data_IF_833159387502
#
_entry.id   IF_833159387502
#
_cell.length_a   1.000
_cell.length_b   1.000
_cell.length_c   1.000
_cell.angle_alpha   90.00
_cell.angle_beta   90.00
_cell.angle_gamma   90.00
#
_symmetry.space_group_name_H-M   'P 1'
#
loop_
_entity.id
_entity.type
_entity.pdbx_description
1 polymer ?
#
# COMPACT_ATOMS: atom_id res chain seq x y z
N UNK A 1 2.30 4.90 1.29
CA UNK A 1 2.97 3.37 1.30
C UNK A 1 2.37 2.42 2.50
N UNK A 2 2.06 1.37 1.65
CA UNK A 2 1.87 0.53 2.75
C UNK A 2 2.70 -0.80 2.62
N UNK A 3 3.43 -1.24 3.65
CA UNK A 3 4.33 -2.10 3.30
C UNK A 3 3.78 -3.51 4.16
N UNK A 4 4.11 -4.72 3.55
CA UNK A 4 3.94 -5.92 4.21
C UNK A 4 4.95 -6.43 4.83
N UNK A 5 4.61 -7.21 5.58
CA UNK A 5 5.82 -8.36 6.58
C UNK A 5 6.64 -7.77 7.27
N UNK A 6 6.45 -6.76 7.78
CA UNK A 6 7.95 -5.49 7.95
C UNK A 6 7.64 -5.28 9.27
N UNK A 7 8.24 -5.80 10.04
CA UNK A 7 8.53 -6.01 11.39
C UNK A 7 9.49 -4.56 11.90
N UNK A 8 9.23 -3.91 13.01
CA UNK A 8 9.49 -3.00 13.87
C UNK A 8 10.76 -3.39 14.43
N UNK A 9 11.24 -4.76 14.21
CA UNK A 9 12.53 -4.94 14.17
C UNK A 9 13.81 -4.59 13.40
N UNK A 10 13.17 -4.50 12.27
CA UNK A 10 14.17 -3.90 10.94
C UNK A 10 14.48 -2.62 10.73
N UNK A 11 13.74 -1.45 12.25
CA UNK A 11 13.88 -0.59 11.86
C UNK A 11 14.93 -0.09 13.29
N UNK A 12 16.24 0.40 12.93
CA UNK A 12 17.14 0.64 13.79
C UNK A 12 16.68 1.51 15.11
N UNK A 13 16.40 3.15 14.28
CA UNK A 13 15.57 3.91 15.38
C UNK A 13 14.20 3.54 16.15
N UNK A 14 13.66 2.35 15.78
CA UNK A 14 12.86 2.21 17.49
C UNK A 14 13.44 1.14 17.99
N UNK A 15 14.93 0.54 17.98
CA UNK A 15 15.16 -0.50 18.44
C UNK A 15 17.01 -0.19 19.61
N UNK A 16 17.01 1.11 19.74
CA UNK A 16 18.62 1.66 20.64
C UNK A 16 18.74 0.83 21.11
N UNK A 17 18.44 -0.37 22.28
CA UNK A 17 18.76 -0.43 22.95
C UNK A 17 19.17 -2.65 22.69
N UNK A 18 19.10 -2.78 21.48
CA UNK A 18 19.55 -4.10 21.03
C UNK A 18 21.26 -3.81 20.60
N UNK A 19 21.57 -5.12 20.22
CA UNK A 19 22.96 -4.97 20.30
C UNK A 19 23.88 -4.24 21.63
N UNK A 20 23.80 -3.90 22.60
CA UNK A 20 24.26 -2.85 23.28
C UNK A 20 24.24 -1.88 23.24
N UNK A 21 23.35 -1.10 22.10
CA UNK A 21 23.82 -0.11 21.85
C UNK A 21 23.72 0.57 20.39
N UNK A 22 23.84 -0.66 19.47
CA UNK A 22 25.04 -0.71 18.63
C UNK A 22 24.08 -0.99 17.36
N UNK A 23 23.02 -1.54 17.85
CA UNK A 23 21.81 -1.71 16.42
C UNK A 23 21.69 -0.95 15.71
N UNK A 24 21.44 -0.92 14.29
CA UNK A 24 21.35 -0.13 13.06
C UNK A 24 20.17 -0.63 12.05
N UNK A 25 19.82 -1.56 12.49
CA UNK A 25 18.74 -2.31 11.59
C UNK A 25 19.17 -2.21 10.18
N UNK A 26 18.43 -2.47 9.32
CA UNK A 26 17.97 -2.75 7.72
C UNK A 26 17.89 -1.55 6.51
N UNK A 27 17.42 -0.19 7.43
CA UNK A 27 16.69 0.45 7.10
C UNK A 27 17.12 1.96 7.09
N UNK A 28 18.35 2.27 6.72
CA UNK A 28 18.96 3.52 6.79
C UNK A 28 18.34 5.00 6.10
N UNK A 29 17.59 4.56 4.99
CA UNK A 29 17.01 5.78 4.58
C UNK A 29 15.66 6.07 5.36
N UNK A 30 14.70 4.68 5.63
CA UNK A 30 13.65 5.23 6.78
C UNK A 30 14.36 5.72 8.05
N UNK A 31 14.98 5.12 8.48
CA UNK A 31 15.71 5.75 9.62
C UNK A 31 15.88 7.49 9.85
N UNK A 32 16.01 7.94 8.65
CA UNK A 32 16.68 9.09 8.07
C UNK A 32 15.53 9.60 7.96
N UNK A 33 14.48 9.36 7.35
CA UNK A 33 13.17 9.94 7.32
C UNK A 33 12.32 10.11 8.42
N UNK A 34 12.17 9.07 9.58
CA UNK A 34 11.87 9.10 10.87
C UNK A 34 12.14 10.26 11.58
N UNK A 35 13.41 10.87 11.17
CA UNK A 35 13.83 12.34 11.83
C UNK A 35 13.15 13.34 11.41
N UNK A 36 12.02 13.24 10.20
CA UNK A 36 11.78 14.68 9.67
C UNK A 36 10.28 14.32 9.65
N UNK A 37 9.81 13.37 9.93
CA UNK A 37 8.38 12.90 10.20
C UNK A 37 7.91 12.87 11.41
N UNK A 38 6.21 12.32 11.70
CA UNK A 38 5.95 11.89 12.75
C UNK A 38 5.88 10.88 13.11
N UNK A 39 6.12 9.89 14.19
CA UNK A 39 5.87 8.58 14.38
C UNK A 39 5.14 8.27 15.71
N UNK A 40 4.47 7.02 15.47
CA UNK A 40 3.77 6.71 16.99
C UNK A 40 4.63 5.60 17.60
N UNK A 41 4.75 5.81 18.72
CA UNK A 41 5.48 4.31 19.56
C UNK A 41 4.85 3.61 19.93
N UNK A 42 3.26 3.42 19.88
CA UNK A 42 2.28 2.86 19.96
C UNK A 42 1.04 2.47 18.67
N UNK A 43 1.95 1.59 17.71
CA UNK A 43 1.27 1.35 16.63
C UNK A 43 0.50 -0.28 16.53
N UNK A 44 -0.22 -0.62 15.86
CA UNK A 44 -1.02 -1.95 15.92
C UNK A 44 -1.17 -2.12 14.78
N UNK A 45 -1.09 -3.17 14.14
CA UNK A 45 -1.51 -3.66 12.65
C UNK A 45 -3.21 -4.18 13.20
N UNK A 46 -4.34 -3.95 12.66
CA UNK A 46 -5.45 -4.61 12.77
C UNK A 46 -5.95 -5.49 11.60
N UNK A 47 -5.58 -6.50 12.36
CA UNK A 47 -5.92 -7.79 11.85
C UNK A 47 -4.44 -8.44 11.29
N UNK A 48 -4.44 -9.95 10.67
CA UNK A 48 -3.38 -10.67 10.78
C UNK A 48 -2.79 -10.64 8.96
N UNK A 49 -3.83 -10.11 8.08
CA UNK A 49 -3.74 -10.77 6.95
C UNK A 49 -4.04 -9.11 6.12
N UNK A 50 -2.93 -9.12 4.95
CA UNK A 50 -3.22 -8.01 4.51
C UNK A 50 -4.77 -7.03 3.91
N UNK A 51 -5.52 -8.53 3.41
CA UNK A 51 -6.93 -8.31 3.28
C UNK A 51 -7.77 -7.83 4.03
N UNK A 52 -7.27 -8.04 5.63
CA UNK A 52 -7.66 -6.75 6.62
C UNK A 52 -7.05 -5.68 6.91
N UNK A 53 -5.98 -5.54 6.39
CA UNK A 53 -5.48 -4.21 6.68
C UNK A 53 -5.39 -3.34 5.35
N UNK A 54 -6.42 -3.62 4.25
CA UNK A 54 -6.75 -2.28 3.93
C UNK A 54 -7.82 -1.57 3.74
N UNK A 55 -8.77 -2.49 3.95
CA UNK A 55 -10.38 -1.95 4.91
C UNK A 55 -9.71 -1.11 5.76
N UNK A 56 -8.88 -1.13 6.61
CA UNK A 56 -8.46 -0.51 8.24
C UNK A 56 -7.84 0.84 7.16
N UNK A 57 -6.95 1.33 6.44
CA UNK A 57 -6.15 1.73 6.30
C UNK A 57 -7.36 3.01 5.69
N UNK A 58 -7.33 2.29 4.76
CA UNK A 58 -8.51 3.07 3.56
C UNK A 58 -9.91 3.64 3.90
N UNK A 59 -10.41 3.20 5.06
CA UNK A 59 -11.88 3.20 4.88
C UNK A 59 -11.99 3.22 6.96
N UNK A 60 -11.08 3.17 7.50
CA UNK A 60 -11.11 2.92 9.21
C UNK A 60 -12.02 1.95 9.45
N UNK A 61 -11.80 0.56 8.31
CA UNK A 61 -13.29 -0.27 8.78
C UNK A 61 -12.21 -1.66 9.97
N UNK A 62 -12.47 -1.39 10.88
CA UNK A 62 -11.59 -2.74 11.96
C UNK A 62 -12.00 -4.35 11.32
N UNK A 63 -10.75 -5.18 11.75
CA UNK A 63 -11.04 -6.50 10.92
C UNK A 63 -11.89 -7.15 12.33
N UNK A 64 -12.37 -8.07 11.45
CA UNK A 64 -13.54 -8.96 12.13
C UNK A 64 -13.09 -10.03 12.47
N UNK A 65 -14.20 -11.27 12.53
CA UNK A 65 -13.48 -12.47 12.74
C UNK A 65 -13.57 -13.14 11.38
N UNK A 66 -13.66 -12.77 10.16
CA UNK A 66 -13.98 -12.72 8.94
C UNK A 66 -13.56 -11.63 8.16
N UNK A 67 -12.90 -11.66 7.15
CA UNK A 67 -12.06 -10.52 6.13
C UNK A 67 -13.36 -9.88 5.82
N UNK A 68 -13.25 -8.48 5.97
CA UNK A 68 -14.35 -7.45 5.54
C UNK A 68 -15.03 -7.69 3.81
N UNK A 69 -13.81 -8.17 2.69
CA UNK A 69 -14.02 -8.38 1.44
C UNK A 69 -15.16 -9.82 1.46
N UNK A 70 -15.05 -10.72 2.19
CA UNK A 70 -15.58 -11.94 2.23
C UNK A 70 -16.64 -11.64 3.24
N UNK A 71 -17.51 -10.71 3.38
CA UNK A 71 -19.16 -10.70 4.19
C UNK A 71 -19.86 -9.62 3.32
N UNK A 72 -21.48 -9.62 3.79
CA UNK A 72 -22.21 -9.23 2.49
C UNK A 72 -21.83 -7.78 2.92
N UNK A 73 -21.03 -6.87 4.29
CA UNK A 73 -20.71 -5.62 4.68
C UNK A 73 -20.10 -5.24 3.29
N UNK A 74 -19.51 -5.28 2.39
CA UNK A 74 -18.74 -5.32 1.47
C UNK A 74 -19.45 -5.22 0.30
N UNK A 75 -20.64 -5.04 0.03
CA UNK A 75 -21.73 -4.66 -0.56
C UNK A 75 -21.94 -3.24 -0.24
N UNK A 76 -22.04 -3.04 1.05
CA UNK A 76 -22.02 -1.66 1.39
C UNK A 76 -22.19 -0.31 0.46
N UNK A 77 -22.41 0.67 0.62
CA UNK A 77 -21.40 1.95 0.18
C UNK A 77 -20.52 2.60 1.57
N UNK A 78 -19.44 2.30 1.36
CA UNK A 78 -18.39 2.39 2.39
C UNK A 78 -17.16 3.74 2.23
N UNK A 79 -17.48 4.92 3.17
CA UNK A 79 -16.60 5.71 2.75
C UNK A 79 -15.50 5.58 3.17
N UNK A 80 -14.18 6.50 1.83
CA UNK A 80 -13.10 5.91 1.92
C UNK A 80 -11.84 7.52 1.92
N UNK A 81 -11.18 7.94 2.28
CA UNK A 81 -10.00 8.62 1.91
C UNK A 81 -10.00 9.24 0.28
N UNK A 82 -9.60 8.00 -0.24
CA UNK A 82 -10.10 8.75 -1.93
C UNK A 82 -11.46 9.68 -2.09
N UNK A 83 -12.67 9.12 -1.69
CA UNK A 83 -13.78 9.26 -1.64
C UNK A 83 -14.04 10.18 -1.12
N UNK A 84 -13.60 11.11 -0.17
CA UNK A 84 -13.51 11.94 0.59
C UNK A 84 -12.69 13.67 0.22
N UNK A 85 -11.24 13.30 -0.94
CA UNK A 85 -10.64 13.89 -1.34
C UNK A 85 -11.14 14.11 -2.91
N UNK A 86 -11.94 13.08 -3.46
CA UNK A 86 -12.64 13.65 -4.52
C UNK A 86 -13.47 14.84 -4.61
N UNK A 87 -14.12 15.11 -3.55
CA UNK A 87 -15.45 15.97 -3.89
C UNK A 87 -14.45 17.26 -3.80
N UNK A 88 -12.84 17.35 -3.43
CA UNK A 88 -12.02 18.07 -2.96
C UNK A 88 -11.06 18.59 -4.55
N UNK A 89 -11.74 18.05 -5.56
CA UNK A 89 -10.77 17.78 -6.60
C UNK A 89 -9.45 16.83 -6.79
N UNK A 90 -9.15 16.19 -5.79
CA UNK A 90 -8.38 14.82 -6.15
C UNK A 90 -8.77 14.06 -6.32
N UNK A 91 -7.54 13.83 -7.82
CA UNK A 91 -7.80 12.27 -8.27
C UNK A 91 -7.10 11.28 -7.50
N UNK A 92 -7.48 10.20 -8.03
CA UNK A 92 -7.07 8.76 -6.99
C UNK A 92 -6.62 7.86 -7.45
N UNK A 93 -5.73 7.21 -6.85
CA UNK A 93 -5.09 5.75 -7.97
C UNK A 93 -4.71 4.99 -6.92
N UNK A 94 -5.01 3.63 -7.02
CA UNK A 94 -4.38 2.70 -6.15
C UNK A 94 -3.70 1.44 -6.50
N UNK A 95 -2.36 1.21 -6.23
CA UNK A 95 -1.07 0.48 -6.39
C UNK A 95 -0.72 -1.11 -6.25
N UNK A 96 -0.91 -2.17 -6.71
CA UNK A 96 -0.46 -3.14 -6.14
C UNK A 96 0.08 -4.28 -7.55
N UNK A 97 1.43 -4.63 -7.38
CA UNK A 97 2.37 -5.22 -8.09
C UNK A 97 1.78 -6.82 -8.73
N UNK A 98 0.80 -6.65 -7.96
CA UNK A 98 0.35 -8.29 -8.00
C UNK A 98 -1.13 -8.76 -9.17
N UNK A 99 -1.64 -9.98 -9.79
CA UNK A 99 -2.40 -9.94 -10.63
C UNK A 99 -3.62 -9.18 -10.19
N UNK A 100 -4.31 -8.09 -11.44
CA UNK A 100 -5.25 -7.27 -10.89
C UNK A 100 -6.35 -7.99 -9.95
N UNK A 101 -6.94 -8.60 -10.27
CA UNK A 101 -7.80 -9.77 -9.21
C UNK A 101 -7.42 -10.03 -7.57
N UNK A 102 -6.30 -10.41 -7.69
CA UNK A 102 -5.41 -11.02 -6.28
C UNK A 102 -6.28 -10.00 -5.22
N UNK A 103 -6.57 -10.94 -3.87
CA UNK A 103 -7.13 -10.32 -2.70
C UNK A 103 -8.58 -9.91 -2.93
N UNK A 104 -8.94 -9.40 -3.68
CA UNK A 104 -10.17 -8.37 -4.04
C UNK A 104 -9.77 -7.08 -4.46
N UNK A 105 -8.43 -6.80 -4.00
CA UNK A 105 -7.79 -5.21 -3.74
C UNK A 105 -8.41 -4.26 -4.83
N UNK A 106 -8.93 -4.25 -6.24
CA UNK A 106 -9.30 -4.06 -7.10
C UNK A 106 -10.47 -3.66 -6.87
N UNK A 107 -11.57 -4.58 -6.82
CA UNK A 107 -12.65 -4.87 -6.32
C UNK A 107 -13.51 -3.22 -5.27
N UNK A 108 -12.20 -4.02 -4.41
CA UNK A 108 -12.80 -3.09 -3.21
C UNK A 108 -11.72 -1.81 -3.32
N UNK A 109 -10.92 -1.33 -4.13
CA UNK A 109 -10.20 0.30 -4.09
C UNK A 109 -11.57 0.89 -5.52
N UNK A 110 -12.45 0.09 -6.17
CA UNK A 110 -13.17 0.77 -7.30
C UNK A 110 -14.29 0.95 -6.31
N UNK A 111 -14.79 0.15 -5.37
CA UNK A 111 -16.07 0.55 -4.70
C UNK A 111 -15.98 1.59 -3.56
N UNK A 112 -14.67 2.09 -2.94
CA UNK A 112 -14.43 2.48 -1.87
C UNK A 112 -14.24 4.18 -2.77
N UNK A 113 -14.01 4.03 -4.17
CA UNK A 113 -13.95 5.25 -4.87
C UNK A 113 -12.52 5.99 -5.35
N UNK A 114 -11.70 5.17 -5.72
CA UNK A 114 -10.58 5.11 -6.50
C UNK A 114 -10.97 5.32 -7.74
N UNK A 115 -10.51 5.86 -8.40
CA UNK A 115 -10.41 6.33 -9.79
C UNK A 115 -9.78 5.77 -10.67
N UNK A 116 -8.67 5.02 -10.24
CA UNK A 116 -7.93 4.04 -11.29
C UNK A 116 -6.77 3.42 -10.33
N UNK A 117 -6.84 2.25 -10.65
CA UNK A 117 -6.50 1.04 -10.09
C UNK A 117 -5.05 0.28 -11.03
N UNK A 118 -3.61 0.50 -10.97
CA UNK A 118 -2.69 -0.13 -11.29
C UNK A 118 -2.17 -1.26 -10.91
N UNK A 119 -2.13 -2.13 -11.80
CA UNK A 119 -1.48 -4.02 -11.29
C UNK A 119 -0.46 -4.36 -12.25
N UNK A 120 -0.71 -5.52 -11.98
CA UNK A 120 0.85 -6.31 -13.15
C UNK A 120 0.14 -5.87 -14.60
N UNK A 121 -1.53 -6.13 -14.81
CA UNK A 121 -1.65 -5.79 -16.20
C UNK A 121 -1.36 -4.32 -16.82
N UNK A 122 -0.87 -3.17 -16.07
CA UNK A 122 -0.90 -2.14 -16.26
C UNK A 122 0.85 -2.12 -16.34
N UNK A 123 1.56 -2.77 -15.41
CA UNK A 123 2.71 -2.27 -15.83
C UNK A 123 3.31 -3.64 -16.74
N UNK A 124 2.69 -4.58 -17.32
CA UNK A 124 3.43 -5.08 -18.22
C UNK A 124 2.55 -4.25 -19.59
N UNK A 125 1.94 -3.90 -19.36
CA UNK A 125 1.46 -2.81 -21.08
C UNK A 125 2.30 -1.65 -21.21
N UNK A 126 3.28 -1.51 -20.32
CA UNK A 126 3.84 -0.38 -20.03
C UNK A 126 5.27 -0.41 -20.44
N UNK A 127 5.58 0.03 -22.15
CA UNK A 127 6.72 -0.34 -22.62
C UNK A 127 7.92 0.17 -22.26
N UNK A 128 7.84 0.95 -21.12
CA UNK A 128 9.23 1.14 -20.64
C UNK A 128 9.95 0.01 -19.28
N UNK A 129 9.28 -1.06 -19.11
CA UNK A 129 9.38 -2.14 -18.36
C UNK A 129 9.57 -3.20 -18.69
N UNK A 130 9.83 -4.46 -18.05
CA UNK A 130 10.23 -5.67 -18.67
C UNK A 130 8.94 -6.52 -18.74
N UNK A 131 7.91 -5.82 -17.93
CA UNK A 131 6.46 -6.80 -17.66
C UNK A 131 7.15 -7.64 -17.02
N UNK A 132 6.45 -9.41 -17.45
CA UNK A 132 6.62 -10.34 -16.52
C UNK A 132 8.15 -11.31 -16.40
N UNK A 133 9.27 -10.15 -17.34
CA UNK A 133 10.02 -10.74 -16.95
C UNK A 133 10.51 -9.89 -15.42
N UNK A 134 10.44 -9.18 -14.90
CA UNK A 134 10.07 -8.84 -13.67
C UNK A 134 9.35 -9.12 -12.70
N UNK A 135 8.60 -10.87 -13.07
CA UNK A 135 7.46 -11.14 -12.16
C UNK A 135 8.41 -11.93 -11.42
N UNK A 136 8.04 -12.09 -10.05
CA UNK A 136 9.14 -12.91 -9.13
C UNK A 136 8.52 -14.18 -9.18
N UNK A 137 7.93 -14.66 -9.92
CA UNK A 137 7.46 -16.62 -10.63
C UNK A 137 6.46 -17.09 -9.23
N UNK A 138 5.81 -16.30 -8.40
CA UNK A 138 5.05 -16.31 -7.10
C UNK A 138 4.06 -15.36 -6.83
N UNK A 139 4.33 -14.18 -6.88
CA UNK A 139 3.37 -13.21 -6.25
C UNK A 139 2.88 -12.14 -6.86
N UNK A 140 4.13 -11.18 -7.42
CA UNK A 140 3.98 -10.18 -8.10
C UNK A 140 5.13 -9.32 -8.78
N UNK A 141 5.24 -8.54 -9.60
CA UNK A 141 6.07 -8.10 -10.15
C UNK A 141 7.22 -7.34 -8.65
N UNK A 142 8.56 -7.43 -9.45
CA UNK A 142 9.46 -7.27 -7.85
C UNK A 142 9.55 -6.06 -7.53
N UNK A 143 9.90 -5.27 -6.13
CA UNK A 143 9.46 -4.52 -5.02
C UNK A 143 9.88 -3.35 -6.07
N UNK A 144 11.42 -3.48 -5.89
CA UNK A 144 12.21 -2.50 -6.68
C UNK A 144 11.48 -1.36 -8.20
N UNK A 145 11.01 -2.92 -9.22
CA UNK A 145 10.58 -2.71 -10.38
C UNK A 145 9.09 -1.71 -10.23
N UNK A 146 8.42 -2.66 -9.62
CA UNK A 146 6.81 -2.07 -9.76
C UNK A 146 6.73 -0.52 -8.46
N UNK A 147 8.07 0.12 -7.83
CA UNK A 147 8.07 1.14 -6.98
C UNK A 147 8.39 2.41 -8.02
N UNK A 148 9.40 1.61 -9.37
CA UNK A 148 9.78 2.70 -10.50
C UNK A 148 8.46 2.56 -11.07
N UNK A 149 7.70 1.90 -11.56
CA UNK A 149 6.85 2.22 -12.48
C UNK A 149 5.68 3.17 -11.34
N UNK A 150 5.07 3.18 -10.08
CA UNK A 150 4.55 3.76 -8.91
C UNK A 150 5.03 5.03 -9.49
N UNK A 151 6.33 5.14 -9.15
CA UNK A 151 7.02 7.08 -9.08
C UNK A 151 6.54 7.66 -10.69
N UNK A 152 6.99 6.58 -11.63
CA UNK A 152 6.95 7.25 -12.97
C UNK A 152 5.09 7.89 -13.27
N UNK A 153 4.14 6.85 -13.06
CA UNK A 153 2.58 6.83 -12.57
C UNK A 153 2.57 8.34 -12.18
N UNK A 154 3.11 8.58 -10.95
CA UNK A 154 2.76 9.71 -10.30
C UNK A 154 2.92 11.42 -11.17
N UNK A 155 4.72 11.18 -11.73
CA UNK A 155 4.63 12.30 -12.60
C UNK A 155 3.50 12.78 -13.98
N UNK A 156 2.79 11.79 -13.79
CA UNK A 156 1.87 11.67 -15.10
C UNK A 156 0.65 12.46 -14.60
N UNK A 157 0.24 12.35 -13.12
CA UNK A 157 -1.15 12.71 -12.64
C UNK A 157 -0.97 14.01 -12.66
N UNK A 158 -2.69 14.44 -13.07
CA UNK A 158 -2.60 15.83 -12.52
C UNK A 158 -2.91 15.83 -11.07
N UNK A 159 -2.23 17.38 -10.74
CA UNK A 159 -2.58 17.49 -9.12
C UNK A 159 -3.60 18.62 -8.85
N UNK A 160 -4.82 18.26 -7.81
CA UNK A 160 -3.79 17.35 -6.87
C UNK A 160 -4.31 16.26 -6.68
N UNK A 161 -3.59 15.10 -6.20
CA UNK A 161 -3.54 13.60 -6.54
C UNK A 161 -3.52 13.46 -5.13
N UNK A 162 -3.63 11.71 -4.71
CA UNK A 162 -3.44 10.85 -3.72
C UNK A 162 -3.24 9.57 -4.03
N UNK A 163 -2.35 8.89 -3.82
CA UNK A 163 -2.05 7.32 -4.35
C UNK A 163 -2.21 6.64 -3.13
N UNK A 164 -1.87 5.34 -3.27
CA UNK A 164 -1.88 4.04 -2.09
C UNK A 164 -1.16 2.98 -3.36
N UNK A 165 -0.11 2.61 -2.62
CA UNK A 165 0.97 1.74 -3.21
C UNK A 165 1.19 0.52 -2.14
N UNK A 166 0.36 -0.41 -1.92
CA UNK A 166 0.29 -1.96 -1.29
C UNK A 166 1.63 -2.83 -1.58
#
# INVERSE_FOLDING_TARGET
>A
LIVESFSKEFVGSFNPHLDNGTYKGYTPFLDSLLTKGLTFEYSYSNGRKSIDGMPSVLSSIPSFVEPFFLTPASLNDVSSLARELKHKGYYSAFFHGAMNGSMGFQAFANSVGFDSYWGRTEYNEDPAFHGDDDFDGTWAIWDEEFLQFYCKRMTEFKEPFITSVF
#
